data_IF_566023744734
#
_entry.id   IF_566023744734
#
_cell.length_a   1.000
_cell.length_b   1.000
_cell.length_c   1.000
_cell.angle_alpha   90.00
_cell.angle_beta   90.00
_cell.angle_gamma   90.00
#
_symmetry.space_group_name_H-M   'P 1'
#
loop_
_entity.id
_entity.type
_entity.pdbx_description
1 polymer ?
#
# COMPACT_ATOMS: atom_id res chain seq x y z
N UNK A 1 27.92 13.18 4.43
CA UNK A 1 26.46 13.46 5.12
C UNK A 1 26.14 13.77 3.96
N UNK A 2 25.21 14.11 3.35
CA UNK A 2 24.00 14.50 2.51
C UNK A 2 23.59 15.49 3.68
N UNK A 3 23.92 17.00 2.93
CA UNK A 3 23.08 17.99 3.46
C UNK A 3 21.27 17.86 3.33
N UNK A 4 20.55 17.96 3.75
CA UNK A 4 19.36 18.27 4.02
C UNK A 4 18.84 19.56 3.92
N UNK A 5 18.68 20.02 2.54
CA UNK A 5 18.65 21.69 2.56
C UNK A 5 16.75 21.69 2.20
N UNK A 6 16.26 20.92 2.00
CA UNK A 6 14.52 20.75 1.68
C UNK A 6 13.59 21.42 2.59
N UNK A 7 12.44 21.15 2.49
CA UNK A 7 11.36 21.65 3.64
C UNK A 7 10.17 20.78 3.54
N UNK A 8 9.24 20.97 4.61
CA UNK A 8 8.18 20.61 4.64
C UNK A 8 7.11 21.59 4.64
N UNK A 9 5.95 21.27 3.44
CA UNK A 9 5.07 21.87 2.94
C UNK A 9 3.78 21.55 3.50
N UNK A 10 2.90 22.14 4.18
CA UNK A 10 1.55 21.54 4.73
C UNK A 10 0.35 22.45 4.54
N UNK A 11 -0.29 22.45 3.73
CA UNK A 11 -1.48 22.92 3.02
C UNK A 11 -2.79 22.96 4.10
N UNK A 12 -3.87 23.95 3.99
CA UNK A 12 -5.31 24.08 4.84
C UNK A 12 -5.64 22.73 5.19
N UNK A 13 -6.49 22.92 6.09
CA UNK A 13 -7.18 21.28 6.52
C UNK A 13 -7.01 20.28 7.04
N UNK A 14 -5.17 20.45 7.12
CA UNK A 14 -4.62 19.07 7.32
C UNK A 14 -4.58 18.86 8.76
N UNK A 15 -5.12 17.55 9.35
CA UNK A 15 -5.34 17.08 10.71
C UNK A 15 -3.95 16.22 10.63
N UNK A 16 -2.95 16.25 11.98
CA UNK A 16 -1.79 15.17 11.97
C UNK A 16 -2.46 15.06 13.34
N UNK A 17 -2.32 13.56 13.14
CA UNK A 17 -2.18 13.15 14.54
C UNK A 17 -1.05 12.81 15.61
N UNK A 18 -1.57 12.24 17.12
CA UNK A 18 0.11 12.29 18.08
C UNK A 18 1.39 11.49 17.30
N UNK A 19 2.31 11.64 17.30
CA UNK A 19 3.27 11.02 17.33
C UNK A 19 3.58 10.56 15.61
N UNK A 20 3.07 11.48 14.93
CA UNK A 20 3.15 11.24 13.63
C UNK A 20 4.64 11.77 13.28
N UNK A 21 5.45 11.92 12.01
CA UNK A 21 6.85 12.04 11.43
C UNK A 21 6.47 12.74 10.63
N UNK A 22 6.91 13.42 9.94
CA UNK A 22 7.42 13.66 8.27
C UNK A 22 8.99 14.67 8.69
N UNK A 23 9.53 13.94 7.45
CA UNK A 23 10.67 14.11 7.28
C UNK A 23 11.03 15.37 6.29
N UNK A 24 11.54 16.03 6.85
CA UNK A 24 11.94 17.31 5.28
C UNK A 24 12.66 16.49 3.84
N UNK A 25 12.54 16.74 2.94
CA UNK A 25 12.87 16.59 1.79
C UNK A 25 14.54 16.85 1.96
N UNK A 26 14.71 16.35 1.28
CA UNK A 26 16.66 16.65 0.45
C UNK A 26 17.04 17.72 -0.21
N UNK A 27 15.84 17.66 -1.41
CA UNK A 27 16.08 18.65 -2.00
C UNK A 27 14.54 18.96 -2.23
N UNK A 28 13.87 20.16 -2.34
CA UNK A 28 12.57 20.46 -3.01
C UNK A 28 11.74 20.33 -1.94
N UNK A 29 10.79 19.85 -1.88
CA UNK A 29 9.64 19.78 -0.52
C UNK A 29 8.98 18.47 -0.04
N UNK A 30 9.11 17.77 0.77
CA UNK A 30 7.78 17.13 1.26
C UNK A 30 6.50 17.77 1.70
N UNK A 31 5.03 17.45 0.43
CA UNK A 31 4.30 17.59 0.72
C UNK A 31 2.94 17.00 1.11
N UNK A 32 2.10 17.82 1.97
CA UNK A 32 0.82 17.36 2.36
C UNK A 32 -0.31 18.53 1.94
N UNK A 33 -1.07 17.94 0.71
CA UNK A 33 -1.85 18.97 0.71
C UNK A 33 -3.01 19.12 0.87
N UNK A 34 -4.03 19.78 0.73
CA UNK A 34 -5.25 20.36 1.44
C UNK A 34 -5.91 19.09 1.62
N UNK A 35 -6.74 19.53 3.18
CA UNK A 35 -8.05 18.25 3.39
C UNK A 35 -7.06 16.81 3.87
N UNK A 36 -5.97 16.88 3.85
CA UNK A 36 -5.29 15.38 4.29
C UNK A 36 -5.50 15.22 5.65
N UNK A 37 -5.62 14.21 6.07
CA UNK A 37 -6.30 13.55 7.42
C UNK A 37 -5.20 12.35 7.63
N UNK A 38 -4.24 12.39 8.91
CA UNK A 38 -3.02 11.73 9.05
C UNK A 38 -2.92 11.23 10.37
N UNK A 39 -3.43 9.93 10.88
CA UNK A 39 -3.71 9.69 11.68
C UNK A 39 -2.38 9.42 12.65
N UNK A 40 -2.63 8.54 13.92
CA UNK A 40 -1.31 8.42 15.23
C UNK A 40 -0.08 7.40 14.37
N UNK A 41 1.15 7.91 14.81
CA UNK A 41 2.10 6.83 14.69
C UNK A 41 3.06 6.60 13.00
N UNK A 42 2.13 7.80 12.63
CA UNK A 42 2.47 7.71 10.79
C UNK A 42 3.92 8.45 10.63
N UNK A 43 4.77 7.49 9.18
CA UNK A 43 6.09 7.39 9.46
C UNK A 43 5.59 8.09 7.77
N UNK A 44 6.04 9.40 7.42
CA UNK A 44 6.16 10.08 6.25
C UNK A 44 8.11 10.27 5.86
N UNK A 45 8.26 9.63 5.05
CA UNK A 45 10.02 9.71 4.77
C UNK A 45 10.25 11.22 3.77
N UNK A 46 11.32 11.64 3.18
CA UNK A 46 11.59 12.55 2.40
C UNK A 46 10.98 12.54 1.56
N UNK A 47 10.39 13.47 0.83
CA UNK A 47 10.34 13.99 -0.56
C UNK A 47 8.54 13.18 -1.05
N UNK A 48 8.02 12.86 -0.10
CA UNK A 48 6.46 12.66 -0.21
C UNK A 48 5.57 13.21 -0.88
N UNK A 49 4.66 13.22 -1.32
CA UNK A 49 3.90 13.82 -2.03
C UNK A 49 2.50 13.45 -1.70
N UNK A 50 1.48 13.83 -0.60
CA UNK A 50 0.24 13.14 -0.02
C UNK A 50 -0.48 13.82 -0.60
N UNK A 51 -1.63 13.55 -1.63
CA UNK A 51 -2.97 14.07 -2.29
C UNK A 51 -4.28 14.82 -1.82
N UNK A 52 -4.48 15.53 -2.20
CA UNK A 52 -5.44 16.15 -1.47
C UNK A 52 -6.69 14.83 -0.79
N UNK A 53 -7.30 15.44 0.28
CA UNK A 53 -8.29 14.40 0.42
C UNK A 53 -7.84 13.14 1.01
N UNK A 54 -6.89 13.05 0.91
CA UNK A 54 -6.25 11.33 1.41
C UNK A 54 -6.38 11.22 3.09
N UNK A 55 -6.59 10.20 2.99
CA UNK A 55 -6.80 9.69 5.26
C UNK A 55 -6.18 8.93 4.72
N UNK A 56 -4.76 8.38 5.79
CA UNK A 56 -3.75 7.49 6.47
C UNK A 56 -4.14 7.19 7.79
N UNK A 57 -4.86 5.76 8.03
CA UNK A 57 -5.13 5.55 9.39
C UNK A 57 -3.42 5.11 9.94
N UNK A 58 -3.45 4.92 11.32
CA UNK A 58 -2.60 4.39 12.06
C UNK A 58 -1.13 3.73 12.05
N UNK A 59 -0.15 3.98 12.15
CA UNK A 59 1.46 3.20 11.60
C UNK A 59 1.51 2.96 10.58
N UNK A 60 1.05 3.68 9.79
CA UNK A 60 1.15 3.61 7.98
C UNK A 60 2.92 3.99 8.07
N UNK A 61 3.57 3.34 6.89
CA UNK A 61 4.56 3.93 6.98
C UNK A 61 4.90 4.34 5.25
N UNK A 62 5.54 5.02 4.96
CA UNK A 62 5.28 5.79 3.49
C UNK A 62 7.05 5.77 3.55
N UNK A 63 7.73 5.37 2.22
CA UNK A 63 8.82 5.82 2.00
C UNK A 63 9.07 7.21 1.38
N UNK A 64 10.39 7.06 1.32
CA UNK A 64 10.81 8.44 0.15
C UNK A 64 10.50 8.64 -0.82
N UNK A 65 10.15 10.02 -1.24
CA UNK A 65 9.77 9.98 -2.75
C UNK A 65 8.39 9.18 -3.28
N UNK A 66 7.70 8.88 -2.77
CA UNK A 66 6.44 8.31 -2.77
C UNK A 66 5.22 9.26 -3.28
N UNK A 67 4.64 8.84 -4.56
CA UNK A 67 3.34 9.81 -4.76
C UNK A 67 2.05 9.58 -4.38
N UNK A 68 1.34 9.74 -3.43
CA UNK A 68 -0.05 9.29 -3.53
C UNK A 68 -0.91 9.94 -4.01
N UNK A 69 -1.81 9.50 -5.05
CA UNK A 69 -3.11 10.63 -5.59
C UNK A 69 -4.09 11.15 -4.51
N UNK A 70 -4.87 11.57 -4.79
CA UNK A 70 -5.96 12.68 -4.24
C UNK A 70 -7.12 11.40 -3.66
N UNK A 71 -7.81 11.76 -2.67
CA UNK A 71 -8.82 10.84 -2.17
C UNK A 71 -8.16 9.34 -1.67
N UNK A 72 -6.99 9.10 -1.92
CA UNK A 72 -6.23 7.91 -1.29
C UNK A 72 -6.95 7.71 0.24
N UNK A 73 -7.14 6.25 0.54
CA UNK A 73 -7.30 5.96 1.68
C UNK A 73 -6.49 4.71 2.05
N UNK A 74 -5.49 4.78 2.72
CA UNK A 74 -4.63 3.80 3.53
C UNK A 74 -5.21 3.60 4.94
N UNK A 75 -5.40 2.34 4.67
CA UNK A 75 -5.58 1.38 6.09
C UNK A 75 -4.58 1.31 7.33
N UNK A 76 -4.57 0.96 7.99
CA UNK A 76 -3.80 1.09 9.30
C UNK A 76 -2.50 -0.08 9.61
N UNK A 77 -1.46 -0.06 9.65
CA UNK A 77 -0.44 -0.41 9.47
C UNK A 77 0.42 -1.04 7.92
N UNK A 78 -0.11 -0.27 6.86
CA UNK A 78 0.43 -0.22 5.52
C UNK A 78 1.61 -0.13 5.80
N UNK A 79 2.59 -0.54 4.70
CA UNK A 79 3.99 -0.31 4.29
C UNK A 79 3.71 0.03 2.58
N UNK A 80 4.26 1.36 2.64
CA UNK A 80 4.50 1.69 1.28
C UNK A 80 6.22 1.63 0.80
N UNK A 81 6.78 1.07 -0.43
CA UNK A 81 7.78 1.08 -0.57
C UNK A 81 7.96 2.88 -1.42
N UNK A 82 9.48 2.72 -1.63
CA UNK A 82 9.70 4.25 -2.20
C UNK A 82 10.00 4.32 -3.68
N UNK A 83 9.61 5.70 -3.90
CA UNK A 83 10.35 5.83 -5.13
C UNK A 83 8.45 5.32 -6.23
N UNK A 84 7.32 4.67 -5.77
CA UNK A 84 6.32 4.47 -6.31
C UNK A 84 4.92 5.16 -6.60
N UNK A 85 3.61 5.19 -7.28
CA UNK A 85 2.74 6.29 -7.39
C UNK A 85 1.55 5.66 -6.87
N UNK A 86 0.61 5.89 -6.40
CA UNK A 86 -1.02 5.78 -6.11
C UNK A 86 -1.70 6.08 -6.44
N UNK A 87 -2.87 5.71 -7.50
CA UNK A 87 -3.39 6.43 -8.40
C UNK A 87 -4.26 6.86 -7.30
N UNK A 88 -5.26 7.78 -7.63
CA UNK A 88 -6.51 8.83 -7.04
C UNK A 88 -7.29 7.65 -6.21
N UNK A 89 -8.13 7.94 -5.49
CA UNK A 89 -9.41 7.17 -5.02
C UNK A 89 -8.99 5.51 -4.88
N UNK A 90 -7.66 5.29 -4.74
CA UNK A 90 -7.61 4.10 -4.30
C UNK A 90 -7.42 3.63 -2.89
N UNK A 91 -7.83 2.60 -2.21
CA UNK A 91 -7.87 1.92 -0.65
C UNK A 91 -7.28 0.92 -0.72
N UNK A 92 -6.62 1.11 0.52
CA UNK A 92 -5.40 -0.07 0.75
C UNK A 92 -6.33 -1.03 1.99
N UNK A 93 -6.30 -1.65 2.10
CA UNK A 93 -6.98 -2.53 3.32
C UNK A 93 -5.53 -2.62 4.49
N UNK A 94 -5.96 -2.44 5.23
CA UNK A 94 -4.88 -2.69 6.90
C UNK A 94 -3.91 -3.85 6.41
N UNK A 95 -2.69 -3.64 7.26
CA UNK A 95 -1.34 -4.62 7.29
C UNK A 95 -0.79 -4.99 5.67
N UNK A 96 -1.42 -4.23 4.88
CA UNK A 96 -0.88 -4.11 3.53
C UNK A 96 0.47 -3.88 2.72
N UNK A 97 1.32 -4.76 1.97
CA UNK A 97 2.53 -4.55 1.31
C UNK A 97 2.51 -4.22 0.41
N UNK A 98 2.81 -2.14 -0.13
CA UNK A 98 2.53 -2.07 -1.34
C UNK A 98 4.26 -1.76 -1.47
N UNK A 99 4.62 -3.12 -2.84
CA UNK A 99 6.02 -2.92 -3.34
C UNK A 99 5.99 -2.87 -4.81
N UNK A 100 4.94 -1.78 -5.12
CA UNK A 100 4.93 -1.68 -6.82
C UNK A 100 3.94 -0.04 -6.93
N UNK A 101 3.85 0.59 -7.65
CA UNK A 101 2.68 1.88 -8.32
C UNK A 101 1.89 0.87 -8.79
N UNK A 102 0.42 1.47 -8.15
CA UNK A 102 -1.07 1.15 -8.01
C UNK A 102 -1.67 2.49 -9.44
N UNK A 103 -1.25 2.05 -10.02
CA UNK A 103 -1.91 3.08 -11.17
C UNK A 103 -3.15 2.82 -11.79
N UNK A 104 -4.55 2.05 -11.78
CA UNK A 104 -5.59 2.08 -11.63
C UNK A 104 -6.19 2.90 -10.64
N UNK A 105 -7.01 3.97 -10.71
CA UNK A 105 -7.81 4.59 -10.13
C UNK A 105 -9.17 3.91 -9.31
N UNK A 106 -9.47 4.51 -8.45
CA UNK A 106 -10.85 4.00 -7.67
C UNK A 106 -10.75 2.62 -7.25
N UNK A 107 -9.74 1.83 -6.97
CA UNK A 107 -9.79 0.60 -6.99
C UNK A 107 -9.46 0.20 -5.47
N UNK A 108 -9.99 -0.80 -5.09
CA UNK A 108 -9.52 -1.45 -4.39
C UNK A 108 -8.28 -2.81 -3.65
N UNK A 109 -7.81 -2.32 -2.69
CA UNK A 109 -6.20 -3.22 -2.74
C UNK A 109 -6.06 -3.87 -1.32
N UNK A 110 -5.25 -5.15 -1.49
CA UNK A 110 -5.02 -6.30 0.26
C UNK A 110 -4.08 -6.37 -0.39
N UNK A 111 -3.59 -7.45 1.28
CA UNK A 111 -2.53 -8.44 0.50
C UNK A 111 -1.09 -8.00 0.96
N UNK A 112 -0.34 -8.65 1.51
CA UNK A 112 1.35 -8.73 1.76
C UNK A 112 2.27 -9.52 0.39
N UNK A 113 2.76 -8.81 -0.95
CA UNK A 113 2.50 -7.89 -1.17
C UNK A 113 0.86 -7.87 -1.91
N UNK A 114 -0.12 -6.15 -1.99
CA UNK A 114 -0.80 -5.76 -2.08
C UNK A 114 -1.16 -6.40 -3.74
N UNK A 115 -2.20 -6.65 -4.12
CA UNK A 115 -2.83 -6.65 -5.40
C UNK A 115 -4.84 -6.57 -5.14
N UNK A 116 -5.07 -6.83 -6.59
CA UNK A 116 -7.02 -6.50 -6.06
C UNK A 116 -7.81 -6.98 -5.11
N UNK A 117 -8.47 -6.30 -4.38
CA UNK A 117 -9.00 -6.72 -3.73
C UNK A 117 -9.43 -7.84 -3.57
N UNK A 118 -10.40 -8.23 -4.39
CA UNK A 118 -11.51 -9.28 -5.06
C UNK A 118 -10.34 -10.57 -5.45
N UNK A 119 -9.11 -10.56 -5.39
CA UNK A 119 -8.03 -11.56 -5.70
C UNK A 119 -7.38 -11.83 -4.20
N UNK A 120 -7.03 -11.41 -3.74
CA UNK A 120 -6.63 -11.31 -2.37
C UNK A 120 -7.65 -11.96 -1.67
N UNK A 121 -9.27 -11.79 -1.43
CA UNK A 121 -10.44 -12.19 -0.91
C UNK A 121 -10.53 -13.76 -1.57
N UNK A 122 -10.28 -14.16 -2.30
CA UNK A 122 -10.23 -15.24 -3.28
C UNK A 122 -8.88 -16.53 -2.65
N UNK A 123 -8.00 -15.78 -2.82
CA UNK A 123 -6.68 -16.31 -2.26
C UNK A 123 -6.77 -16.29 -0.53
N UNK A 124 -7.60 -15.72 -0.01
CA UNK A 124 -7.32 -16.11 1.24
C UNK A 124 -8.52 -17.27 1.67
N UNK A 125 -9.61 -17.41 0.87
CA UNK A 125 -10.44 -18.51 1.10
C UNK A 125 -9.80 -19.71 0.75
N UNK A 126 -9.01 -19.66 -0.21
CA UNK A 126 -7.85 -20.97 -0.94
C UNK A 126 -6.88 -21.21 0.04
N UNK A 127 -6.12 -20.15 0.68
CA UNK A 127 -5.22 -20.61 1.26
C UNK A 127 -5.48 -21.95 2.51
N UNK A 128 -6.03 -21.58 3.18
CA UNK A 128 -6.80 -23.05 4.13
C UNK A 128 -6.66 -24.53 3.46
N UNK A 129 -6.91 -24.29 1.90
CA UNK A 129 -7.52 -25.66 1.14
C UNK A 129 -6.51 -26.30 0.32
N UNK A 130 -5.06 -25.38 0.43
CA UNK A 130 -3.86 -25.97 -0.57
C UNK A 130 -3.69 -27.24 -0.51
N UNK A 131 -3.03 -27.54 1.07
CA UNK A 131 -3.06 -29.34 1.07
C UNK A 131 -3.22 -30.23 0.41
N UNK A 132 -5.14 -29.72 0.47
CA UNK A 132 -6.20 -30.80 -0.14
C UNK A 132 -6.42 -30.22 -1.49
N UNK A 133 -6.17 -29.34 -2.21
CA UNK A 133 -5.89 -29.11 -3.52
C UNK A 133 -4.67 -29.86 -4.27
N UNK A 134 -3.61 -29.61 -3.08
CA UNK A 134 -1.95 -30.49 -3.56
C UNK A 134 -2.58 -31.80 -3.82
N UNK A 135 -3.06 -32.46 -2.95
CA UNK A 135 -3.40 -34.09 -2.98
C UNK A 135 -4.40 -34.25 -3.91
N UNK A 136 -5.43 -33.58 -4.25
CA UNK A 136 -6.21 -33.47 -5.44
C UNK A 136 -5.95 -33.72 -6.73
N UNK A 137 -4.20 -32.35 -7.14
CA UNK A 137 -3.81 -32.19 -8.23
C UNK A 137 -3.21 -33.54 -8.24
N UNK A 138 -2.36 -34.22 -7.55
CA UNK A 138 -1.49 -34.93 -7.36
C UNK A 138 -2.23 -36.33 -7.78
N UNK A 139 -3.28 -36.95 -7.31
CA UNK A 139 -4.58 -37.90 -7.44
C UNK A 139 -4.81 -37.53 -9.13
N UNK A 140 -5.22 -36.57 -9.63
CA UNK A 140 -5.11 -36.19 -11.07
C UNK A 140 -4.44 -36.67 -12.05
N UNK A 141 -3.61 -36.32 -11.70
CA UNK A 141 -2.15 -36.69 -12.17
C UNK A 141 -1.81 -37.77 -12.51
N UNK A 142 -2.12 -38.72 -11.82
CA UNK A 142 -1.85 -40.32 -11.44
C UNK A 142 -2.60 -40.77 -12.14
N UNK A 143 -4.22 -40.24 -12.41
CA UNK A 143 -5.12 -41.15 -13.07
C UNK A 143 -4.96 -40.77 -15.20
N UNK A 144 -4.65 -39.57 -14.89
CA UNK A 144 -4.09 -39.32 -16.04
C UNK A 144 -2.97 -40.32 -16.81
N UNK A 145 -1.95 -39.96 -16.23
CA UNK A 145 -0.89 -40.88 -16.78
C UNK A 145 -1.15 -42.51 -16.74
N UNK A 146 -2.23 -42.88 -15.64
CA UNK A 146 -2.67 -44.23 -16.10
C UNK A 146 -3.26 -44.61 -17.45
N UNK A 147 -4.34 -43.61 -17.52
CA UNK A 147 -5.42 -43.72 -19.38
C UNK A 147 -3.68 -43.29 -20.14
N UNK A 148 -2.78 -42.91 -20.04
CA UNK A 148 -1.93 -42.34 -21.37
C UNK A 148 -1.40 -43.91 -21.41
N UNK A 149 -1.01 -44.84 -20.63
CA UNK A 149 -0.12 -46.19 -20.69
C UNK A 149 -1.13 -47.34 -20.76
N UNK A 150 -2.53 -46.85 -21.12
CA UNK A 150 -3.14 -48.55 -21.11
C UNK A 150 -3.51 -47.93 -23.02
#
# INVERSE_FOLDING_TARGET
KIPQTGNVIVEDDVEIGANTVIDRATLGSTRILKGVKLDNLIQIAHNVEVGSNTVIAAQTGISGSTKIGENVVLGGQVGVVGHISIARGSQVQAQSGINRSILEENKKWGGSPAFPYSNELRSQVLYSKLPELEKRISELERQLNQKNNS
#
